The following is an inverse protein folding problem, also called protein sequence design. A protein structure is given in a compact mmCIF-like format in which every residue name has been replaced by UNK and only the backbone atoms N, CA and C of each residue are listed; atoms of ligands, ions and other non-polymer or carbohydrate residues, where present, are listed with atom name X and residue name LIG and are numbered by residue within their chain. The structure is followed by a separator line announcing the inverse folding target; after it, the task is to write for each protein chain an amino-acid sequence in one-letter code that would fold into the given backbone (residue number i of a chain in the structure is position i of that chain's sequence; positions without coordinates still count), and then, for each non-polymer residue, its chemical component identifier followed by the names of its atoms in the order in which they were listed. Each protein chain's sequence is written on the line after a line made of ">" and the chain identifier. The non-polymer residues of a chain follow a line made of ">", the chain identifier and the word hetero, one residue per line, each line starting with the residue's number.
data_IF_343084291967
#
_entry.id   IF_343084291967
#
_cell.length_a   1.000
_cell.length_b   1.000
_cell.length_c   1.000
_cell.angle_alpha   90.00
_cell.angle_beta   90.00
_cell.angle_gamma   90.00
#
_symmetry.space_group_name_H-M   'P 1'
#
loop_
_entity.id
_entity.type
_entity.pdbx_description
1 polymer ?
#
# COMPACT_ATOMS: atom_id res chain seq x y z
N UNK A 1 -16.55 -17.65 22.55
CA UNK A 1 -15.93 -18.57 21.44
C UNK A 1 -14.47 -18.47 22.32
N UNK A 2 -13.95 -17.82 21.79
CA UNK A 2 -12.25 -17.53 22.12
C UNK A 2 -11.76 -17.57 23.79
N UNK A 3 -12.83 -16.87 24.72
CA UNK A 3 -12.18 -16.91 26.45
C UNK A 3 -11.73 -18.30 26.48
N UNK A 4 -12.22 -19.97 25.89
CA UNK A 4 -12.42 -21.07 26.21
C UNK A 4 -10.88 -21.63 26.08
N UNK A 5 -10.45 -21.00 25.47
CA UNK A 5 -8.84 -20.99 24.85
C UNK A 5 -7.95 -20.61 26.11
N UNK A 6 -8.01 -20.03 27.02
CA UNK A 6 -7.21 -18.95 28.23
C UNK A 6 -5.95 -18.40 27.88
N UNK A 7 -6.43 -18.05 26.20
CA UNK A 7 -5.03 -17.29 25.59
C UNK A 7 -4.43 -16.06 26.28
N UNK A 8 -3.00 -15.85 26.41
CA UNK A 8 -2.59 -14.59 27.09
C UNK A 8 -2.57 -13.22 26.38
N UNK A 9 -2.09 -14.06 24.94
CA UNK A 9 -1.98 -12.79 23.63
C UNK A 9 -2.90 -13.18 22.52
N UNK A 10 -3.42 -12.93 22.17
CA UNK A 10 -3.87 -12.32 20.76
C UNK A 10 -3.39 -11.94 19.98
N UNK A 11 -3.12 -12.62 18.66
CA UNK A 11 -2.37 -12.04 17.34
C UNK A 11 -3.26 -11.83 16.30
N UNK A 12 -2.96 -10.46 15.93
CA UNK A 12 -3.91 -10.21 14.43
C UNK A 12 -2.87 -9.87 13.40
N UNK A 13 -2.86 -10.26 12.43
CA UNK A 13 -2.41 -10.08 10.84
C UNK A 13 -3.57 -9.96 9.63
N UNK A 14 -3.67 -9.05 9.14
CA UNK A 14 -4.23 -9.38 8.15
C UNK A 14 -5.57 -9.35 8.59
N UNK A 15 -5.99 -9.23 9.44
CA UNK A 15 -7.49 -9.49 10.53
C UNK A 15 -8.40 -8.29 9.23
N UNK A 16 -9.44 -9.01 8.75
CA UNK A 16 -10.68 -7.81 8.22
C UNK A 16 -11.79 -7.35 9.04
N UNK A 17 -11.62 -8.28 10.36
CA UNK A 17 -12.99 -7.51 11.29
C UNK A 17 -12.43 -6.58 12.45
N UNK A 18 -13.34 -6.03 12.71
CA UNK A 18 -12.90 -4.98 13.95
C UNK A 18 -13.43 -5.67 15.32
N UNK A 19 -12.00 -5.94 16.10
CA UNK A 19 -12.14 -6.88 18.20
C UNK A 19 -13.50 -5.84 18.58
N UNK A 20 -14.86 -6.58 18.52
CA UNK A 20 -15.71 -5.76 18.81
C UNK A 20 -15.56 -5.49 20.90
N UNK A 21 -16.61 -4.69 21.29
CA UNK A 21 -16.31 -4.64 22.43
C UNK A 21 -15.63 -5.60 23.83
N UNK A 22 -16.60 -6.63 23.24
CA UNK A 22 -16.79 -7.96 24.08
C UNK A 22 -14.99 -8.06 24.31
N UNK A 23 -14.70 -8.48 23.13
CA UNK A 23 -12.88 -8.78 22.99
C UNK A 23 -12.03 -8.04 23.78
N UNK A 24 -12.10 -6.24 23.21
CA UNK A 24 -11.68 -5.41 24.13
C UNK A 24 -11.54 -5.69 25.76
N UNK A 25 -12.86 -5.39 25.89
CA UNK A 25 -13.00 -5.74 27.08
C UNK A 25 -12.23 -6.73 28.31
N UNK A 26 -12.23 -8.40 27.27
CA UNK A 26 -11.78 -9.80 27.96
C UNK A 26 -10.11 -9.41 27.87
N UNK A 27 -9.67 -8.53 26.61
CA UNK A 27 -8.38 -8.47 26.00
C UNK A 27 -7.75 -7.48 25.93
N UNK A 28 -7.45 -6.53 26.70
CA UNK A 28 -7.20 -5.78 27.23
C UNK A 28 -5.68 -5.47 27.35
N UNK A 29 -5.10 -4.46 26.26
CA UNK A 29 -3.72 -4.93 26.06
C UNK A 29 -2.96 -6.37 26.40
N UNK A 30 -4.16 -7.31 25.49
CA UNK A 30 -3.33 -8.63 25.48
C UNK A 30 -4.12 -9.03 24.13
N UNK A 31 -4.07 -7.92 22.98
CA UNK A 31 -4.35 -8.27 21.50
C UNK A 31 -3.13 -6.71 21.09
N UNK A 32 -2.48 -7.12 19.96
CA UNK A 32 -1.47 -7.17 19.03
C UNK A 32 -1.85 -7.20 17.66
N UNK A 33 -1.69 -6.18 17.04
CA UNK A 33 -1.73 -6.41 15.27
C UNK A 33 -0.40 -5.40 14.60
N UNK A 34 -0.11 -6.64 13.48
CA UNK A 34 1.06 -6.14 12.69
C UNK A 34 0.60 -5.56 11.65
N UNK A 35 0.39 -4.37 11.60
CA UNK A 35 0.35 -3.17 10.67
C UNK A 35 1.41 -2.88 9.56
N UNK A 36 1.26 -2.72 8.35
CA UNK A 36 2.03 -3.01 7.17
C UNK A 36 2.38 -0.97 7.00
N UNK A 37 2.21 -0.20 7.95
CA UNK A 37 2.27 1.59 7.71
C UNK A 37 3.35 1.77 9.00
N UNK A 38 4.41 3.13 9.27
CA UNK A 38 4.88 3.77 9.73
C UNK A 38 3.71 4.41 10.69
N UNK A 39 3.31 4.02 12.27
CA UNK A 39 1.84 4.77 12.72
C UNK A 39 2.98 5.89 13.65
N UNK A 40 2.64 7.29 13.52
CA UNK A 40 0.83 7.20 13.32
C UNK A 40 0.29 7.58 12.28
N UNK A 41 1.19 7.93 11.71
CA UNK A 41 1.04 8.17 10.10
C UNK A 41 0.75 6.14 9.31
N UNK A 42 -0.18 6.90 8.07
CA UNK A 42 -0.67 5.40 7.36
C UNK A 42 -1.66 4.60 8.31
N UNK A 43 -2.66 4.89 9.17
CA UNK A 43 -2.90 4.22 9.61
C UNK A 43 -4.58 3.76 8.35
N UNK A 44 -4.99 2.62 8.72
CA UNK A 44 -5.90 2.16 7.89
C UNK A 44 -5.86 1.34 6.86
N UNK A 45 -5.82 1.13 5.69
CA UNK A 45 -6.00 -0.15 4.52
C UNK A 45 -5.41 0.37 3.31
N UNK A 46 -4.77 -0.54 2.18
CA UNK A 46 -3.89 -0.47 1.40
C UNK A 46 -2.38 0.09 1.57
N UNK A 47 -2.10 0.19 2.92
CA UNK A 47 -1.16 1.56 2.98
C UNK A 47 -0.02 1.32 1.97
N UNK A 48 0.56 0.20 1.38
CA UNK A 48 1.93 -0.58 0.88
C UNK A 48 1.54 0.44 -0.64
N UNK A 49 0.42 0.52 -1.32
CA UNK A 49 -0.41 1.29 -1.95
C UNK A 49 -0.48 3.07 -2.06
N UNK A 50 -1.04 3.11 -0.77
CA UNK A 50 -0.93 4.12 -0.57
C UNK A 50 0.96 5.45 -0.46
N UNK A 51 1.52 4.75 0.11
CA UNK A 51 3.01 4.67 0.01
C UNK A 51 3.37 5.10 -0.95
N UNK A 52 3.47 4.45 -2.28
CA UNK A 52 3.68 4.18 -3.57
C UNK A 52 3.12 5.73 -4.19
N UNK A 53 1.65 5.43 -4.35
CA UNK A 53 0.90 6.33 -4.93
C UNK A 53 1.39 8.29 -4.57
N UNK A 54 1.97 8.05 -3.18
CA UNK A 54 2.31 9.33 -2.48
C UNK A 54 3.53 9.94 -2.53
N UNK A 55 4.31 8.62 -3.06
CA UNK A 55 5.72 8.88 -3.88
C UNK A 55 6.35 8.98 -3.13
N UNK A 56 6.80 8.11 -1.20
CA UNK A 56 7.43 7.72 -0.34
C UNK A 56 8.45 7.54 -0.70
N UNK A 57 9.89 7.84 0.38
CA UNK A 57 10.48 7.29 0.54
C UNK A 57 11.27 6.35 1.11
N UNK A 58 10.26 6.02 1.79
CA UNK A 58 10.37 4.87 3.39
C UNK A 58 8.78 4.55 3.47
N UNK A 59 8.59 2.98 3.86
CA UNK A 59 6.97 2.52 4.78
C UNK A 59 7.91 2.27 6.02
N UNK A 60 6.80 1.66 6.81
CA UNK A 60 6.91 1.12 7.82
C UNK A 60 6.03 0.14 8.08
N UNK A 61 6.50 -0.76 9.13
CA UNK A 61 5.82 -2.10 9.64
C UNK A 61 5.93 -1.83 11.26
N UNK A 62 4.77 -1.65 11.67
CA UNK A 62 4.36 -1.55 13.01
C UNK A 62 3.40 -2.55 13.95
N UNK A 63 4.24 -3.43 14.87
CA UNK A 63 3.40 -3.89 15.72
C UNK A 63 2.86 -3.13 16.93
N UNK A 64 1.60 -3.14 16.93
CA UNK A 64 0.86 -1.84 18.46
C UNK A 64 0.02 -2.82 18.69
N UNK A 65 -0.31 -1.81 20.16
CA UNK A 65 -1.52 -2.47 20.70
C UNK A 65 -3.04 -2.39 20.00
N UNK A 66 -3.77 -3.11 20.06
CA UNK A 66 -5.30 -2.96 19.53
C UNK A 66 -5.48 -2.13 21.08
N UNK A 67 -6.69 -0.81 20.21
CA UNK A 67 -7.45 -0.40 20.63
C UNK A 67 -8.76 -0.14 20.80
N UNK A 68 -9.59 0.81 21.11
CA UNK A 68 -11.25 1.27 20.05
C UNK A 68 -11.05 1.70 18.92
N UNK A 69 -9.80 2.28 18.37
CA UNK A 69 -9.81 3.26 17.01
C UNK A 69 -8.80 1.81 16.07
N UNK A 70 -8.53 2.59 14.79
CA UNK A 70 -8.26 1.55 13.71
C UNK A 70 -6.93 2.22 13.51
N UNK A 71 -6.11 1.27 13.81
CA UNK A 71 -4.30 1.57 14.25
C UNK A 71 -3.75 2.77 15.07
N UNK A 72 -4.45 3.05 16.07
CA UNK A 72 -4.29 3.99 16.88
C UNK A 72 -3.53 3.40 18.36
N UNK A 73 -3.89 2.35 18.61
CA UNK A 73 -2.90 2.03 19.99
C UNK A 73 -1.46 1.84 19.93
N UNK A 74 -0.94 1.67 21.25
CA UNK A 74 0.40 2.32 21.43
C UNK A 74 1.31 0.87 21.40
N UNK A 75 2.56 1.95 20.06
CA UNK A 75 3.38 0.96 19.47
C UNK A 75 4.69 0.09 20.37
N UNK A 76 4.52 -1.17 20.22
CA UNK A 76 5.35 -2.12 20.85
C UNK A 76 6.91 -1.64 20.11
N UNK A 77 6.93 -1.82 18.63
CA UNK A 77 7.98 -1.84 17.77
C UNK A 77 7.64 -1.61 16.31
N UNK A 78 8.60 -0.41 15.59
CA UNK A 78 8.17 -0.08 14.25
C UNK A 78 9.44 -0.28 13.84
N UNK A 79 9.70 -0.93 12.68
CA UNK A 79 10.92 -0.53 11.29
C UNK A 79 10.23 -0.17 10.05
N UNK A 80 11.06 0.99 9.87
CA UNK A 80 11.22 1.78 8.20
C UNK A 80 11.94 1.28 7.95
N UNK A 81 11.56 1.34 6.30
CA UNK A 81 12.46 0.49 5.08
C UNK A 81 12.50 1.34 3.81
N UNK A 82 13.57 1.33 3.27
CA UNK A 82 13.70 2.36 2.20
C UNK A 82 12.96 2.04 0.65
N UNK A 83 11.84 2.35 0.11
CA UNK A 83 11.72 2.56 -1.54
C UNK A 83 12.30 3.16 -2.47
N UNK A 84 13.13 2.43 -3.07
CA UNK A 84 13.76 2.81 -4.84
C UNK A 84 12.60 3.65 -5.70
N UNK A 85 13.17 4.18 -6.27
CA UNK A 85 12.65 4.32 -7.27
C UNK A 85 11.78 3.23 -8.51
N UNK A 86 12.48 1.98 -8.52
CA UNK A 86 12.06 0.91 -8.83
C UNK A 86 11.68 -0.47 -8.06
N UNK A 87 10.91 0.22 -6.91
CA UNK A 87 10.09 -0.66 -6.05
C UNK A 87 8.85 -0.29 -6.52
N UNK A 88 8.24 -1.59 -6.86
CA UNK A 88 6.61 -1.70 -6.92
C UNK A 88 5.82 -2.19 -5.91
N UNK A 89 4.48 -2.19 -6.03
CA UNK A 89 4.09 -2.99 -4.83
C UNK A 89 4.18 -4.90 -4.89
N UNK A 90 4.52 -4.96 -5.76
CA UNK A 90 4.64 -6.44 -5.28
C UNK A 90 6.36 -6.73 -4.41
N UNK A 91 7.26 -5.72 -4.92
CA UNK A 91 8.57 -5.46 -4.07
C UNK A 91 8.19 -5.49 -2.58
N UNK A 92 7.55 -4.45 -2.29
CA UNK A 92 7.23 -3.95 -1.06
C UNK A 92 6.03 -5.27 0.03
N UNK A 93 5.03 -5.73 -0.92
CA UNK A 93 4.51 -7.25 -0.13
C UNK A 93 5.23 -8.15 -0.21
N UNK A 94 6.27 -8.46 -1.01
CA UNK A 94 7.57 -9.56 -0.37
C UNK A 94 8.16 -9.18 0.83
N UNK A 95 8.69 -7.60 0.88
CA UNK A 95 8.70 -7.03 2.17
C UNK A 95 8.36 -7.65 3.30
N UNK A 96 7.15 -7.08 2.69
CA UNK A 96 6.19 -7.11 4.28
C UNK A 96 6.22 -8.96 4.89
N UNK A 97 6.25 -9.28 3.98
CA UNK A 97 5.94 -11.21 4.02
C UNK A 97 6.61 -11.75 5.02
N UNK A 98 8.41 -11.34 4.04
CA UNK A 98 9.87 -11.26 5.30
C UNK A 98 9.88 -10.87 6.37
N UNK A 99 9.16 -9.63 6.96
CA UNK A 99 9.56 -8.99 7.76
C UNK A 99 8.63 -8.39 8.72
N UNK A 100 7.45 -9.07 8.61
CA UNK A 100 5.92 -9.37 9.45
C UNK A 100 6.11 -9.84 10.19
N UNK A 101 6.59 -11.19 10.00
CA UNK A 101 6.62 -12.79 10.91
C UNK A 101 7.68 -12.09 12.17
N UNK A 102 8.70 -11.75 11.76
CA UNK A 102 9.72 -11.64 12.54
C UNK A 102 9.40 -10.57 13.46
N UNK A 103 8.74 -9.25 13.17
CA UNK A 103 8.29 -8.19 13.93
C UNK A 103 7.31 -8.67 15.06
N UNK A 104 6.74 -9.77 14.57
CA UNK A 104 5.49 -10.50 15.92
C UNK A 104 6.04 -11.21 16.36
N UNK A 105 6.84 -12.20 15.63
CA UNK A 105 8.06 -13.17 16.93
C UNK A 105 8.68 -11.67 17.92
N UNK A 106 9.77 -11.28 17.91
CA UNK A 106 9.64 -10.04 18.71
C UNK A 106 9.10 -9.12 19.06
N UNK A 107 7.79 -8.80 19.12
CA UNK A 107 6.63 -8.22 19.81
C UNK A 107 6.07 -9.36 20.98
N UNK A 108 6.02 -10.65 20.85
CA UNK A 108 5.16 -11.63 21.78
C UNK A 108 6.75 -12.05 22.33
N UNK A 109 7.86 -11.85 21.96
CA UNK A 109 8.75 -12.27 23.07
C UNK A 109 8.79 -11.11 24.24
N UNK A 110 9.00 -9.69 23.42
CA UNK A 110 8.60 -8.04 24.44
C UNK A 110 7.88 -8.67 25.30
N UNK A 111 6.33 -9.40 24.86
CA UNK A 111 5.29 -8.70 25.65
C UNK A 111 5.38 -10.29 26.79
N UNK A 112 5.45 -11.17 26.29
CA UNK A 112 6.24 -12.56 27.51
C UNK A 112 6.75 -12.07 28.60
N UNK A 113 8.09 -11.96 27.95
CA UNK A 113 9.69 -10.85 29.13
C UNK A 113 8.69 -9.76 30.04
N UNK A 114 7.39 -9.14 29.42
CA UNK A 114 7.20 -7.58 29.99
C UNK A 114 8.06 -6.77 29.22
N UNK A 115 9.19 -7.00 28.50
CA UNK A 115 10.19 -6.35 28.28
C UNK A 115 9.98 -5.23 27.32
N UNK A 116 8.76 -4.50 27.35
CA UNK A 116 8.42 -2.84 26.16
C UNK A 116 8.05 -1.86 26.94
N UNK A 117 8.48 -0.83 26.53
CA UNK A 117 8.20 0.75 26.82
C UNK A 117 7.31 0.91 25.33
N UNK A 118 5.62 0.77 25.31
CA UNK A 118 5.18 1.14 24.57
C UNK A 118 5.41 2.82 24.23
N UNK A 119 5.37 2.77 22.83
CA UNK A 119 5.20 4.26 22.57
C UNK A 119 3.81 4.89 22.21
N UNK A 120 3.38 5.79 22.98
CA UNK A 120 1.55 6.23 23.01
C UNK A 120 2.07 7.57 21.28
N UNK A 121 1.04 6.88 20.72
CA UNK A 121 0.95 6.90 18.63
C UNK A 121 1.13 9.13 18.82
N UNK A 122 -0.10 9.39 20.02
CA UNK A 122 -0.22 10.94 20.10
C UNK A 122 1.41 11.43 20.87
N UNK A 123 1.97 10.91 21.23
CA UNK A 123 3.61 11.14 21.77
C UNK A 123 4.54 11.99 20.66
N UNK A 124 3.93 10.76 19.47
CA UNK A 124 4.73 11.51 17.77
C UNK A 124 3.70 12.54 17.01
N UNK A 125 2.50 11.95 17.14
CA UNK A 125 1.86 12.89 16.37
C UNK A 125 0.47 12.86 16.43
N UNK A 126 -0.23 14.10 17.49
CA UNK A 126 -1.59 13.87 17.62
C UNK A 126 -2.48 13.29 16.46
N UNK A 127 -2.20 13.99 15.33
CA UNK A 127 -3.34 14.02 14.29
C UNK A 127 -3.39 12.47 13.25
N UNK A 128 -1.59 11.95 12.99
CA UNK A 128 -1.24 11.28 12.15
C UNK A 128 -2.09 11.26 10.68
N UNK A 129 -1.90 10.09 10.08
CA UNK A 129 -2.92 9.88 9.02
C UNK A 129 -3.43 8.87 9.04
N UNK A 130 -4.84 8.97 7.78
CA UNK A 130 -5.48 7.72 7.72
C UNK A 130 -5.92 7.54 5.88
N UNK A 131 -6.06 6.52 5.85
CA UNK A 131 -5.94 5.94 4.15
C UNK A 131 -7.27 5.08 4.61
N UNK A 132 -8.09 5.70 3.78
CA UNK A 132 -9.60 4.65 3.39
C UNK A 132 -9.05 3.38 2.86
N UNK A 133 -9.54 2.07 2.27
CA UNK A 133 -9.41 0.98 1.78
C UNK A 133 -10.03 1.59 0.15
N UNK A 134 -8.68 1.29 -0.53
CA UNK A 134 -9.19 1.68 -1.89
C UNK A 134 -10.35 0.61 -2.33
N UNK A 135 -11.31 0.80 -3.76
CA UNK A 135 -12.65 0.12 -3.94
C UNK A 135 -12.30 -0.09 -5.66
N UNK A 136 -13.34 -0.58 -6.32
CA UNK A 136 -13.47 -0.46 -7.76
C UNK A 136 -13.54 0.94 -8.31
N UNK A 137 -12.58 1.48 -9.08
CA UNK A 137 -12.82 2.75 -9.56
C UNK A 137 -12.25 3.56 -9.17
N UNK A 138 -11.14 2.98 -8.27
CA UNK A 138 -9.98 3.65 -7.34
C UNK A 138 -8.45 3.47 -8.38
N UNK A 139 -9.03 2.49 -9.83
CA UNK A 139 -7.88 2.44 -11.07
C UNK A 139 -7.19 3.19 -11.50
N UNK A 140 -8.46 4.32 -11.95
CA UNK A 140 -8.35 5.49 -12.81
C UNK A 140 -7.07 6.06 -13.12
N UNK A 141 -6.07 6.15 -14.09
CA UNK A 141 -5.38 6.99 -14.02
C UNK A 141 -5.60 8.47 -14.70
N UNK A 142 -5.51 9.14 -13.92
CA UNK A 142 -5.59 10.94 -14.07
C UNK A 142 -4.20 11.27 -14.90
N UNK A 143 -4.86 11.48 -16.46
CA UNK A 143 -3.56 12.26 -17.52
C UNK A 143 -3.25 13.70 -17.21
N UNK A 144 -4.14 14.12 -16.38
CA UNK A 144 -3.81 15.65 -16.32
C UNK A 144 -2.69 15.93 -15.32
N UNK A 145 -2.06 14.38 -14.20
CA UNK A 145 -1.49 15.13 -13.22
C UNK A 145 0.16 14.69 -13.75
N UNK A 146 0.80 15.27 -13.30
CA UNK A 146 2.43 14.84 -13.57
C UNK A 146 3.13 13.58 -13.50
N UNK A 147 3.78 13.61 -14.63
CA UNK A 147 4.54 12.65 -15.04
C UNK A 147 5.00 11.46 -13.79
N UNK A 148 5.59 11.84 -12.53
CA UNK A 148 5.83 11.00 -11.30
C UNK A 148 4.96 10.75 -10.57
N UNK A 149 3.52 11.31 -10.57
CA UNK A 149 2.15 11.04 -10.20
C UNK A 149 1.63 10.16 -10.29
N UNK A 150 1.62 9.79 -12.13
CA UNK A 150 1.06 9.02 -12.69
C UNK A 150 2.41 7.86 -12.57
N UNK A 151 3.61 7.51 -12.37
CA UNK A 151 5.00 6.63 -12.14
C UNK A 151 4.57 5.68 -10.91
N UNK A 152 4.03 6.71 -10.30
CA UNK A 152 3.94 6.20 -8.78
C UNK A 152 1.92 5.72 -8.54
N UNK A 153 1.63 5.88 -9.05
CA UNK A 153 0.21 5.35 -9.18
C UNK A 153 0.09 4.56 -10.29
N UNK A 154 0.87 3.99 -11.26
CA UNK A 154 0.88 2.55 -11.89
C UNK A 154 1.56 1.40 -11.44
N UNK A 155 2.82 2.06 -10.77
CA UNK A 155 3.87 1.41 -9.45
C UNK A 155 3.08 0.62 -8.23
N UNK A 156 2.46 1.13 -7.94
CA UNK A 156 1.41 0.83 -6.98
C UNK A 156 0.02 0.32 -6.78
N UNK A 157 0.37 -0.28 -8.03
CA UNK A 157 -1.17 -1.18 -8.40
C UNK A 157 -1.15 -2.76 -9.72
N UNK A 158 0.47 -2.58 -9.60
CA UNK A 158 0.87 -3.95 -10.28
C UNK A 158 0.92 -5.14 -9.61
N UNK A 159 0.83 -6.20 -10.25
CA UNK A 159 0.35 -7.53 -9.29
C UNK A 159 1.47 -7.85 -8.49
N UNK A 160 0.55 -7.87 -7.14
CA UNK A 160 -0.95 -9.08 -7.25
C UNK A 160 -2.22 -7.65 -7.17
N UNK A 161 -1.80 -6.96 -7.49
CA UNK A 161 -3.01 -5.33 -7.25
C UNK A 161 -3.62 -5.00 -8.77
N UNK A 162 -4.66 -4.42 -8.46
CA UNK A 162 -5.41 -4.39 -9.43
C UNK A 162 -5.53 -4.15 -11.20
N UNK A 163 -3.71 -3.14 -11.28
CA UNK A 163 -3.32 -2.41 -12.55
C UNK A 163 -4.13 -0.96 -12.39
N UNK A 164 -3.00 -0.27 -12.90
CA UNK A 164 -3.32 1.02 -13.35
C UNK A 164 -4.35 1.10 -14.45
N UNK A 165 -5.78 1.60 -15.00
CA UNK A 165 -6.56 1.62 -15.89
C UNK A 165 -6.45 2.79 -16.37
N UNK A 166 -7.27 2.64 -17.41
CA UNK A 166 -7.75 3.62 -18.64
C UNK A 166 -8.13 3.42 -20.15
N UNK A 167 -8.74 4.56 -20.71
CA UNK A 167 -9.62 4.19 -21.77
C UNK A 167 -9.10 4.24 -22.85
N UNK A 168 -9.58 3.08 -24.22
CA UNK A 168 -8.90 3.87 -25.70
C UNK A 168 -9.80 3.52 -26.46
N UNK A 169 -10.77 3.89 -26.84
CA UNK A 169 -12.14 3.95 -28.03
C UNK A 169 -13.46 3.44 -27.01
N UNK A 170 -12.86 3.51 -26.07
CA UNK A 170 -14.44 3.05 -24.76
C UNK A 170 -14.01 1.46 -24.21
N UNK A 171 -12.37 0.72 -24.83
CA UNK A 171 -12.06 -0.59 -24.12
C UNK A 171 -11.15 -0.36 -23.14
N UNK A 172 -11.17 -0.73 -21.92
CA UNK A 172 -10.66 -0.43 -21.06
C UNK A 172 -9.07 -1.11 -20.98
N UNK A 173 -7.97 -0.16 -21.22
CA UNK A 173 -6.60 -0.95 -20.73
C UNK A 173 -5.87 -1.11 -19.37
N UNK A 174 -5.32 -1.59 -18.63
CA UNK A 174 -4.41 -2.14 -17.98
C UNK A 174 -2.97 -1.54 -18.25
N UNK A 175 -2.89 -1.04 -17.19
CA UNK A 175 -0.93 -0.13 -17.64
C UNK A 175 -0.76 -1.02 -16.33
N UNK A 176 0.74 -1.82 -16.87
CA UNK A 176 1.70 -2.76 -15.90
C UNK A 176 2.74 -1.61 -15.48
N UNK A 177 3.61 -1.43 -16.79
CA UNK A 177 4.82 -0.77 -17.00
C UNK A 177 4.72 0.48 -17.59
N UNK A 178 5.51 0.97 -16.90
CA UNK A 178 5.79 3.01 -17.78
C UNK A 178 6.86 3.30 -17.10
N UNK A 179 7.37 3.96 -17.83
CA UNK A 179 8.91 4.75 -17.75
C UNK A 179 8.35 6.20 -17.77
N UNK A 180 9.94 7.49 -17.22
CA UNK A 180 9.27 9.14 -17.61
C UNK A 180 10.50 9.41 -18.36
N UNK A 181 9.93 10.07 -19.26
CA UNK A 181 11.28 10.18 -20.38
C UNK A 181 11.35 11.70 -20.03
N UNK A 182 12.95 12.01 -19.71
CA UNK A 182 13.15 13.29 -19.30
C UNK A 182 13.36 14.23 -20.36
N UNK A 183 13.72 13.45 -21.64
CA UNK A 183 14.65 14.42 -22.65
C UNK A 183 13.58 13.48 -23.63
N UNK A 184 12.21 14.32 -23.89
CA UNK A 184 11.31 14.34 -25.19
C UNK A 184 10.69 15.18 -25.22
N UNK A 185 11.01 15.72 -26.23
CA UNK A 185 9.56 16.79 -26.80
C UNK A 185 9.11 16.51 -28.22
N UNK A 186 7.66 17.20 -27.92
CA UNK A 186 6.49 17.08 -28.76
C UNK A 186 5.72 18.38 -29.10
N UNK A 187 4.89 18.63 -30.27
CA UNK A 187 4.21 19.78 -30.46
C UNK A 187 3.17 19.82 -29.01
N UNK A 188 3.01 20.87 -28.91
CA UNK A 188 1.45 21.12 -27.31
C UNK A 188 0.67 19.96 -28.12
N UNK A 189 0.19 19.15 -27.11
CA UNK A 189 -0.68 18.37 -27.19
C UNK A 189 -1.66 18.26 -25.56
N UNK A 190 -2.92 17.72 -25.77
CA UNK A 190 -3.47 17.44 -24.35
C UNK A 190 -2.94 16.27 -23.67
N UNK A 191 -3.04 16.88 -22.17
CA UNK A 191 -2.59 15.54 -21.55
C UNK A 191 -3.69 14.10 -21.90
N UNK A 192 -2.76 12.88 -21.85
CA UNK A 192 -3.34 11.86 -22.31
C UNK A 192 -3.56 11.16 -23.73
N UNK A 193 -2.73 12.13 -24.43
CA UNK A 193 -2.46 12.00 -25.82
C UNK A 193 -1.52 10.81 -26.12
N UNK A 194 -1.64 10.02 -27.27
CA UNK A 194 -0.11 9.14 -27.40
C UNK A 194 0.05 10.14 -29.09
N UNK A 195 1.20 10.64 -28.34
CA UNK A 195 1.81 11.21 -29.17
C UNK A 195 2.85 10.61 -30.10
N UNK A 196 3.33 9.26 -30.00
CA UNK A 196 4.11 8.98 -30.82
C UNK A 196 3.77 7.59 -30.56
N UNK A 197 4.72 6.43 -31.28
CA UNK A 197 5.08 4.87 -31.18
C UNK A 197 5.81 4.62 -31.32
N UNK A 198 6.68 4.42 -29.79
CA UNK A 198 8.18 3.18 -29.58
C UNK A 198 8.21 2.14 -30.30
N UNK A 199 9.51 1.37 -30.08
CA UNK A 199 9.32 0.01 -29.83
C UNK A 199 8.51 -0.74 -29.57
N UNK A 200 8.32 -2.22 -29.97
CA UNK A 200 8.06 -2.94 -29.49
C UNK A 200 6.70 -2.45 -28.99
N UNK A 201 5.30 -1.89 -29.93
CA UNK A 201 4.26 -1.32 -30.10
C UNK A 201 3.82 -0.13 -28.40
N UNK A 202 4.68 0.18 -27.48
CA UNK A 202 5.51 0.92 -26.71
C UNK A 202 4.47 2.40 -27.18
N UNK A 203 4.33 3.37 -26.11
CA UNK A 203 3.12 4.19 -26.55
C UNK A 203 3.76 5.30 -25.47
N UNK A 204 4.24 6.26 -26.33
CA UNK A 204 4.66 7.96 -25.73
C UNK A 204 3.28 8.51 -25.37
N UNK A 205 3.15 8.91 -24.11
CA UNK A 205 1.66 9.60 -23.78
C UNK A 205 1.85 11.31 -23.01
N UNK A 206 1.43 11.97 -23.73
CA UNK A 206 1.55 13.45 -22.69
C UNK A 206 0.89 13.37 -21.21
N UNK A 207 2.13 13.97 -20.27
CA UNK A 207 0.94 14.28 -19.52
C UNK A 207 1.39 15.37 -18.86
N UNK A 208 1.01 16.07 -17.80
CA UNK A 208 0.94 17.61 -17.18
C UNK A 208 2.14 18.13 -17.93
N UNK A 209 3.40 18.15 -17.02
CA UNK A 209 4.62 18.34 -16.81
C UNK A 209 5.87 17.74 -17.82
N UNK A 210 5.38 16.73 -18.71
CA UNK A 210 6.29 15.66 -19.15
C UNK A 210 5.30 14.63 -20.70
N UNK A 211 6.21 13.90 -20.81
CA UNK A 211 6.36 12.38 -21.36
C UNK A 211 5.90 11.29 -20.38
N UNK A 212 5.59 10.53 -20.72
CA UNK A 212 5.58 8.79 -20.29
C UNK A 212 5.66 7.50 -21.61
N UNK A 213 6.28 6.80 -21.19
CA UNK A 213 6.91 5.29 -22.06
C UNK A 213 5.84 4.38 -21.52
N UNK A 214 4.47 4.29 -22.14
CA UNK A 214 4.18 2.58 -21.46
C UNK A 214 4.86 1.58 -22.43
N UNK A 215 5.58 1.12 -21.36
CA UNK A 215 6.02 -0.18 -21.83
C UNK A 215 5.42 -1.61 -21.85
N UNK A 216 4.35 -1.56 -20.92
CA UNK A 216 3.83 -2.93 -20.68
C UNK A 216 2.49 -2.42 -20.46
N UNK A 217 1.23 -2.96 -21.43
CA UNK A 217 -0.23 -2.71 -21.06
C UNK A 217 -0.44 -4.02 -21.26
N UNK A 218 -1.99 -4.28 -20.82
CA UNK A 218 -3.17 -5.51 -21.26
C UNK A 218 -4.35 -4.78 -21.54
N UNK A 219 -4.66 -5.37 -22.95
CA UNK A 219 -5.95 -5.31 -23.29
C UNK A 219 -6.96 -5.72 -22.72
N UNK A 220 -6.72 -6.94 -21.84
CA UNK A 220 -7.29 -8.15 -20.92
C UNK A 220 -6.86 -8.25 -19.96
N UNK A 221 -7.45 -8.50 -19.18
CA UNK A 221 -6.35 -9.34 -17.84
C UNK A 221 -7.86 -10.62 -17.45
N UNK A 222 -7.18 -11.56 -17.12
CA UNK A 222 -8.19 -12.91 -16.29
C UNK A 222 -7.60 -12.69 -14.72
N UNK A 223 -8.55 -12.10 -13.84
CA UNK A 223 -7.83 -11.97 -12.25
C UNK A 223 -7.75 -13.10 -11.52
N UNK A 224 -8.87 -14.16 -12.16
CA UNK A 224 -8.81 -15.21 -11.79
C UNK A 224 -7.98 -16.27 -11.66
N UNK A 225 -7.29 -16.03 -13.03
CA UNK A 225 -6.24 -17.15 -13.13
C UNK A 225 -4.67 -16.43 -12.39
N UNK A 226 -4.80 -15.18 -12.52
CA UNK A 226 -3.53 -14.37 -11.22
C UNK A 226 -3.84 -14.29 -9.55
N UNK A 227 -4.81 -14.94 -9.29
CA UNK A 227 -5.22 -15.44 -7.70
C UNK A 227 -5.71 -14.05 -7.02
N UNK A 228 -6.09 -13.05 -7.47
CA UNK A 228 -7.04 -11.49 -7.17
C UNK A 228 -7.93 -11.70 -6.51
N UNK A 229 -9.14 -13.06 -6.94
CA UNK A 229 -10.16 -12.90 -6.23
C UNK A 229 -9.95 -14.75 -5.78
N UNK A 230 -10.12 -14.96 -4.72
CA UNK A 230 -10.48 -16.10 -3.73
C UNK A 230 -11.29 -15.64 -2.52
#
# INVERSE_FOLDING_TARGET
>A
MIHKFKCDLLVSMSYNQIFGRSYQKFFSRKIINCHAGSLPFYRGRNILNWALINGEKKFGITVHFVDKGIDTGDIIIQKKYKISKLDDYKSLLNKCYKECPKLVLISIDKFRLRNYKAIKQNDIDKKGSYFKKRKIGDEMINWSQNSNKIYNFVRALVDPGPFAQTFYKNRRIFIHKLEILKKYSFKKSKSGTIVDLGRNKSLVVKTNDGFVLIKKYYPKINFKKMGMFK
#
